data_IF_147104210124
#
_entry.id   IF_147104210124
#
_cell.length_a   1.000
_cell.length_b   1.000
_cell.length_c   1.000
_cell.angle_alpha   90.00
_cell.angle_beta   90.00
_cell.angle_gamma   90.00
#
_symmetry.space_group_name_H-M   'P 1'
#
loop_
_entity.id
_entity.type
_entity.pdbx_description
1 polymer ?
#
# COMPACT_ATOMS: atom_id res chain seq x y z
N UNK A 1 -8.78 -3.17 -9.48
CA UNK A 1 -7.37 -1.94 -8.86
C UNK A 1 -7.41 -0.51 -10.08
N UNK A 2 -7.18 -0.53 -11.53
CA UNK A 2 -7.31 0.50 -12.21
C UNK A 2 -8.06 1.44 -11.83
N UNK A 3 -9.27 1.12 -11.94
CA UNK A 3 -10.29 2.30 -11.99
C UNK A 3 -9.87 3.15 -10.38
N UNK A 4 -9.98 2.13 -9.35
CA UNK A 4 -10.02 2.79 -7.66
C UNK A 4 -8.68 3.56 -7.35
N UNK A 5 -7.24 3.49 -8.57
CA UNK A 5 -6.26 4.16 -8.73
C UNK A 5 -6.93 5.33 -9.00
N UNK A 6 -7.35 5.45 -10.42
CA UNK A 6 -7.73 7.06 -11.02
C UNK A 6 -8.47 7.35 -10.33
N UNK A 7 -9.58 7.14 -9.62
CA UNK A 7 -10.69 7.87 -9.36
C UNK A 7 -10.14 8.08 -7.49
N UNK A 8 -9.72 7.65 -6.95
CA UNK A 8 -8.67 8.11 -5.92
C UNK A 8 -7.61 9.24 -5.96
N UNK A 9 -6.67 8.92 -6.90
CA UNK A 9 -6.14 9.65 -6.92
C UNK A 9 -6.29 11.11 -7.55
N UNK A 10 -7.66 11.40 -8.78
CA UNK A 10 -7.82 12.17 -9.33
C UNK A 10 -8.50 12.76 -8.04
N UNK A 11 -9.45 12.73 -6.93
CA UNK A 11 -10.53 13.00 -5.99
C UNK A 11 -9.15 14.02 -4.76
N UNK A 12 -7.96 13.11 -4.43
CA UNK A 12 -7.16 13.61 -3.37
C UNK A 12 -6.02 14.86 -3.86
N UNK A 13 -6.03 14.93 -5.47
CA UNK A 13 -5.29 15.64 -6.54
C UNK A 13 -6.42 17.12 -6.67
N UNK A 14 -7.01 16.98 -6.25
CA UNK A 14 -8.69 17.99 -6.73
C UNK A 14 -8.62 18.56 -4.99
N UNK A 15 -8.73 17.71 -3.67
CA UNK A 15 -8.66 18.05 -2.86
C UNK A 15 -7.45 18.94 -2.39
N UNK A 16 -6.30 18.53 -2.70
CA UNK A 16 -5.14 19.40 -2.57
C UNK A 16 -4.29 19.24 -3.92
N UNK A 17 -4.12 19.57 -4.64
CA UNK A 17 -3.34 20.27 -5.70
C UNK A 17 -1.46 19.82 -5.65
N UNK A 18 -1.15 20.18 -4.60
CA UNK A 18 0.17 20.25 -3.94
C UNK A 18 0.69 19.20 -3.58
N UNK A 19 -0.22 18.41 -2.95
CA UNK A 19 0.29 17.02 -2.50
C UNK A 19 0.32 16.13 -4.06
N UNK A 20 0.11 16.47 -4.81
CA UNK A 20 1.08 15.78 -6.15
C UNK A 20 0.82 14.02 -6.13
N UNK A 21 -0.12 14.11 -6.06
CA UNK A 21 -0.43 11.98 -5.20
C UNK A 21 -0.50 11.69 -6.60
N UNK A 22 0.20 10.48 -6.10
CA UNK A 22 0.70 9.20 -7.28
C UNK A 22 0.85 7.98 -6.72
N UNK A 23 0.29 6.74 -6.93
CA UNK A 23 0.10 5.79 -6.65
C UNK A 23 1.35 4.79 -7.21
N UNK A 24 2.29 3.95 -6.29
CA UNK A 24 3.28 3.12 -6.50
C UNK A 24 2.54 2.06 -8.05
N UNK A 25 3.14 2.06 -9.45
CA UNK A 25 3.23 0.93 -10.14
C UNK A 25 3.02 -0.10 -10.19
N UNK A 26 1.85 -0.65 -10.77
CA UNK A 26 1.23 -2.19 -10.56
C UNK A 26 0.97 -2.26 -8.73
N UNK A 27 0.56 -3.45 -8.65
CA UNK A 27 -0.38 -3.80 -7.22
C UNK A 27 0.48 -5.21 -6.85
N UNK A 28 0.35 -5.20 -5.81
CA UNK A 28 0.59 -6.77 -5.21
C UNK A 28 -0.98 -7.87 -4.90
N UNK A 29 -0.90 -8.59 -5.84
CA UNK A 29 -2.11 -9.64 -5.88
C UNK A 29 -1.93 -11.13 -5.18
N UNK A 30 -2.32 -11.76 -4.42
CA UNK A 30 -2.48 -13.13 -3.92
C UNK A 30 -3.93 -13.97 -4.16
N UNK A 31 -3.91 -14.93 -4.17
CA UNK A 31 -5.37 -15.82 -3.73
C UNK A 31 -5.09 -16.34 -2.69
N UNK A 32 -5.45 -16.42 -1.69
CA UNK A 32 -5.18 -16.91 0.11
C UNK A 32 -6.07 -18.14 -0.36
N UNK A 33 -5.61 -19.46 0.10
CA UNK A 33 -5.96 -20.83 0.04
C UNK A 33 -6.31 -21.35 0.85
N UNK A 34 -5.43 -21.39 1.97
CA UNK A 34 -6.12 -21.46 3.31
C UNK A 34 -6.32 -20.93 4.47
N UNK A 35 -6.72 -21.17 5.47
CA UNK A 35 -6.95 -20.58 6.93
C UNK A 35 -5.68 -19.68 7.69
N UNK A 36 -4.38 -20.18 7.45
CA UNK A 36 -3.35 -20.05 8.08
C UNK A 36 -2.56 -18.74 7.38
N UNK A 37 -2.63 -19.00 6.21
CA UNK A 37 -2.14 -17.70 5.08
C UNK A 37 -3.58 -16.50 5.20
N UNK A 38 -4.28 -16.49 5.64
CA UNK A 38 -5.77 -15.82 6.04
C UNK A 38 -5.09 -14.88 6.82
N UNK A 39 -4.70 -15.66 8.10
CA UNK A 39 -3.96 -14.96 9.87
C UNK A 39 -3.21 -14.67 9.62
N UNK A 40 -2.34 -14.81 8.54
CA UNK A 40 -0.88 -14.32 8.05
C UNK A 40 -1.02 -12.94 8.02
N UNK A 41 -1.66 -12.65 6.94
CA UNK A 41 -1.77 -11.86 6.23
C UNK A 41 -2.42 -10.57 7.24
N UNK A 42 -3.46 -10.91 7.93
CA UNK A 42 -4.02 -9.84 8.79
C UNK A 42 -3.47 -9.58 9.62
N UNK A 43 -2.24 -10.53 10.11
CA UNK A 43 -1.50 -9.91 11.42
C UNK A 43 -0.47 -8.76 10.70
N UNK A 44 -0.25 -9.66 9.87
CA UNK A 44 1.06 -8.57 8.60
C UNK A 44 -0.01 -7.07 8.65
N UNK A 45 -1.13 -7.15 8.43
CA UNK A 45 -1.85 -5.63 7.62
C UNK A 45 -1.84 -4.96 9.37
N UNK A 46 -2.01 -5.48 10.25
CA UNK A 46 -1.83 -5.00 11.68
C UNK A 46 -0.45 -4.18 12.17
N UNK A 47 0.00 -5.11 11.99
CA UNK A 47 1.61 -4.84 12.17
C UNK A 47 2.68 -3.68 11.93
N UNK A 48 2.02 -3.89 10.45
CA UNK A 48 3.05 -3.40 9.69
C UNK A 48 2.87 -1.76 9.88
N UNK A 49 2.47 -0.89 10.12
CA UNK A 49 2.11 0.47 10.67
C UNK A 49 3.81 0.35 12.08
N UNK A 50 3.85 -0.18 12.50
CA UNK A 50 4.92 -0.47 13.70
C UNK A 50 5.96 -0.93 12.87
N UNK A 51 5.87 -1.76 12.28
CA UNK A 51 7.24 -2.26 11.23
C UNK A 51 8.18 -1.76 10.66
N UNK A 52 6.67 -0.21 9.99
CA UNK A 52 7.53 0.19 8.79
C UNK A 52 9.06 0.72 8.27
N UNK A 53 9.71 1.63 9.63
CA UNK A 53 10.68 1.69 10.06
C UNK A 53 12.02 0.45 9.78
N UNK A 54 11.77 -0.65 9.67
CA UNK A 54 12.21 -1.98 9.30
C UNK A 54 12.18 -2.46 7.90
N UNK A 55 11.17 -1.67 7.40
CA UNK A 55 11.13 -1.96 5.58
C UNK A 55 11.99 -1.63 4.83
N UNK A 56 12.31 -2.50 3.90
CA UNK A 56 13.64 -2.33 2.93
C UNK A 56 13.35 -1.70 1.77
N UNK A 57 12.06 -1.08 1.58
CA UNK A 57 11.44 0.00 0.40
C UNK A 57 11.07 0.92 1.49
N UNK A 58 11.32 1.45 2.57
CA UNK A 58 11.06 2.99 3.31
C UNK A 58 12.00 3.41 3.03
N UNK A 59 11.65 4.66 2.29
CA UNK A 59 12.35 5.59 1.48
C UNK A 59 13.98 6.00 2.83
N UNK A 60 13.47 5.99 3.77
CA UNK A 60 15.19 6.58 4.98
C UNK A 60 16.19 5.12 4.55
N UNK A 61 15.79 3.88 4.27
CA UNK A 61 16.47 2.43 4.11
C UNK A 61 17.12 2.35 3.47
N UNK A 62 16.86 3.04 1.58
CA UNK A 62 17.12 2.94 0.33
C UNK A 62 19.05 3.62 0.43
N UNK A 63 19.42 2.90 0.03
CA UNK A 63 21.13 3.47 -0.16
C UNK A 63 21.27 4.25 -1.33
#
# INVERSE_FOLDING_TARGET
MRGFKTFSSKRINEEDALVKFRWQKSFYDRVIRDQKELDNIRSYIVDNPLKWHLDKNNPINLV
#
